data_IF_581589049456
#
_entry.id   IF_581589049456
#
_cell.length_a   1.000
_cell.length_b   1.000
_cell.length_c   1.000
_cell.angle_alpha   90.00
_cell.angle_beta   90.00
_cell.angle_gamma   90.00
#
_symmetry.space_group_name_H-M   'P 1'
#
loop_
_entity.id
_entity.type
_entity.pdbx_description
1 polymer ?
#
# COMPACT_ATOMS: atom_id res chain seq x y z
N UNK A 1 -21.47 2.32 5.76
CA UNK A 1 -20.96 3.29 4.75
C UNK A 1 -20.51 3.48 5.87
N UNK A 2 -18.32 4.37 5.42
CA UNK A 2 -17.85 4.94 6.31
C UNK A 2 -18.16 6.13 6.56
N UNK A 3 -18.43 7.12 7.53
CA UNK A 3 -18.38 8.32 8.18
C UNK A 3 -17.51 8.55 7.19
N UNK A 4 -16.98 9.96 6.48
CA UNK A 4 -16.43 10.76 6.16
C UNK A 4 -16.19 12.07 7.17
N UNK A 5 -15.32 12.12 7.78
CA UNK A 5 -15.02 13.39 9.08
C UNK A 5 -14.59 14.10 8.26
N UNK A 6 -14.32 15.42 9.01
CA UNK A 6 -13.98 16.69 7.92
C UNK A 6 -12.92 17.85 8.83
N UNK A 7 -12.18 18.07 8.39
CA UNK A 7 -11.37 19.01 9.34
C UNK A 7 -11.39 20.46 8.87
N UNK A 8 -11.90 20.98 9.81
CA UNK A 8 -11.83 22.28 9.11
C UNK A 8 -10.63 23.14 9.07
N UNK A 9 -10.18 23.73 7.97
CA UNK A 9 -8.76 24.27 7.66
C UNK A 9 -9.12 25.72 6.99
N UNK A 10 -9.45 27.11 7.96
CA UNK A 10 -9.50 28.48 7.47
C UNK A 10 -11.05 28.33 7.11
N UNK A 11 -11.64 28.51 6.15
CA UNK A 11 -12.84 28.85 5.47
C UNK A 11 -13.70 27.47 4.87
N UNK A 12 -12.71 26.37 5.04
CA UNK A 12 -12.61 25.33 3.97
C UNK A 12 -13.16 24.31 5.18
N UNK A 13 -13.67 23.13 4.95
CA UNK A 13 -13.21 21.75 4.92
C UNK A 13 -13.27 20.73 4.40
N UNK A 14 -11.81 19.84 4.90
CA UNK A 14 -10.59 18.79 4.26
C UNK A 14 -11.79 17.86 5.23
N UNK A 15 -11.58 16.75 3.60
CA UNK A 15 -11.78 15.28 4.70
C UNK A 15 -10.68 14.79 5.12
N UNK A 16 -11.45 13.50 6.22
CA UNK A 16 -9.97 13.42 6.99
C UNK A 16 -9.91 11.72 6.53
N UNK A 17 -9.07 11.60 5.41
CA UNK A 17 -8.94 10.35 4.38
C UNK A 17 -7.48 9.74 5.92
N UNK A 18 -8.19 8.53 6.12
CA UNK A 18 -6.86 7.76 6.72
C UNK A 18 -6.45 6.72 5.59
N UNK A 19 -5.78 5.97 5.61
CA UNK A 19 -5.52 4.79 5.15
C UNK A 19 -6.00 3.69 5.58
N UNK A 20 -5.83 2.76 5.16
CA UNK A 20 -6.37 1.25 6.46
C UNK A 20 -4.46 1.13 7.11
N UNK A 21 -4.70 0.73 8.71
CA UNK A 21 -4.02 -0.23 9.29
C UNK A 21 -2.58 -0.80 8.04
N UNK A 22 -1.73 -0.61 8.01
CA UNK A 22 -0.59 -1.52 7.80
C UNK A 22 0.30 -2.08 7.99
N UNK A 23 0.64 -3.27 8.14
CA UNK A 23 1.84 -3.98 8.65
C UNK A 23 2.95 -2.96 8.95
N UNK A 24 3.56 -2.51 9.85
CA UNK A 24 4.47 -1.70 10.56
C UNK A 24 6.25 -2.39 10.29
N UNK A 25 6.04 -3.73 9.85
CA UNK A 25 7.26 -4.47 9.32
C UNK A 25 7.89 -4.51 8.28
N UNK A 26 9.45 -3.79 8.01
CA UNK A 26 10.04 -3.16 7.33
C UNK A 26 10.27 -3.96 5.66
N UNK A 27 9.83 -3.46 4.47
CA UNK A 27 9.90 -4.19 3.17
C UNK A 27 11.58 -4.59 3.36
N UNK A 28 11.68 -6.03 2.88
CA UNK A 28 13.14 -6.71 2.74
C UNK A 28 13.87 -6.47 0.74
N UNK A 29 14.76 -7.23 0.26
CA UNK A 29 15.76 -6.94 -0.48
C UNK A 29 14.28 -7.55 -1.56
N UNK A 30 13.59 -8.91 -1.50
CA UNK A 30 12.61 -9.25 -2.58
C UNK A 30 11.43 -8.73 -3.07
N UNK A 31 10.51 -8.47 -1.89
CA UNK A 31 9.90 -7.49 -1.61
C UNK A 31 10.25 -6.43 -2.68
N UNK A 32 11.40 -5.20 -2.27
CA UNK A 32 11.76 -4.18 -3.22
C UNK A 32 12.18 -4.81 -4.73
N UNK A 33 12.68 -5.93 -4.90
CA UNK A 33 12.78 -6.54 -6.18
C UNK A 33 11.35 -6.62 -6.71
N UNK A 34 10.07 -7.02 -6.20
CA UNK A 34 8.76 -7.29 -6.59
C UNK A 34 8.48 -6.23 -7.11
N UNK A 35 8.07 -5.30 -6.30
CA UNK A 35 8.04 -3.70 -6.51
C UNK A 35 8.20 -2.81 -8.04
N UNK A 36 9.72 -2.92 -7.91
CA UNK A 36 10.35 -2.73 -9.13
C UNK A 36 9.55 -3.71 -10.46
N UNK A 37 9.79 -4.91 -10.35
CA UNK A 37 9.29 -6.01 -11.47
C UNK A 37 7.52 -5.82 -11.53
N UNK A 38 6.94 -5.30 -10.91
CA UNK A 38 5.64 -5.03 -11.10
C UNK A 38 5.18 -3.57 -11.53
N UNK A 39 6.27 -2.99 -11.11
CA UNK A 39 6.18 -1.36 -11.74
C UNK A 39 7.12 -1.07 -13.35
N UNK A 40 7.59 -2.27 -13.64
CA UNK A 40 8.55 -2.29 -15.33
C UNK A 40 7.53 -3.45 -16.05
N UNK A 41 7.09 -4.42 -15.48
CA UNK A 41 6.75 -4.97 -16.19
C UNK A 41 4.95 -6.00 -16.22
N UNK A 42 4.05 -5.07 -14.93
CA UNK A 42 2.87 -5.10 -15.03
C UNK A 42 1.84 -4.27 -13.97
N UNK A 43 2.41 -3.08 -15.08
CA UNK A 43 2.00 -1.83 -14.44
C UNK A 43 0.40 -1.88 -13.87
N UNK A 44 -0.22 -2.83 -14.77
CA UNK A 44 -1.79 -2.97 -14.19
C UNK A 44 -2.62 -3.56 -13.22
N UNK A 45 -1.28 -4.72 -12.90
CA UNK A 45 -1.54 -5.08 -11.73
C UNK A 45 -0.70 -4.46 -10.70
N UNK A 46 0.38 -3.21 -10.39
CA UNK A 46 0.73 -2.25 -9.41
C UNK A 46 -0.57 -1.45 -9.34
N UNK A 47 -1.10 -1.12 -10.33
CA UNK A 47 -1.55 -0.01 -10.10
C UNK A 47 -2.79 -0.71 -9.09
N UNK A 48 -3.52 -1.37 -9.42
CA UNK A 48 -4.35 -2.05 -8.97
C UNK A 48 -4.26 -2.47 -7.39
N UNK A 49 -2.84 -3.08 -7.10
CA UNK A 49 -2.85 -3.38 -5.86
C UNK A 49 -2.51 -2.12 -4.98
N UNK A 50 -2.33 -0.42 -5.65
CA UNK A 50 -2.15 0.50 -5.03
C UNK A 50 -3.14 1.06 -4.55
N UNK A 51 -4.10 0.73 -5.58
CA UNK A 51 -5.67 1.26 -5.40
C UNK A 51 -6.33 0.57 -4.79
N UNK A 52 -6.35 -0.55 -4.37
CA UNK A 52 -6.96 -1.14 -3.23
C UNK A 52 -6.25 -1.31 -1.60
N UNK A 53 -5.15 -0.85 -2.16
CA UNK A 53 -4.13 -0.65 -0.34
C UNK A 53 -3.58 -2.11 -0.51
N UNK A 54 -3.39 -2.96 -1.26
CA UNK A 54 -2.85 -4.21 -0.72
C UNK A 54 -1.68 -4.59 -1.49
N UNK A 55 -1.28 -3.65 -1.91
CA UNK A 55 0.56 -3.30 -2.31
C UNK A 55 1.32 -3.93 -1.28
N UNK A 56 1.36 -3.26 -0.24
CA UNK A 56 2.70 -3.16 1.04
C UNK A 56 2.20 -4.92 1.33
N UNK A 57 1.05 -5.43 1.90
CA UNK A 57 1.20 -6.72 2.32
C UNK A 57 1.65 -7.74 1.07
N UNK A 58 1.07 -7.62 0.37
CA UNK A 58 1.95 -8.22 -0.62
C UNK A 58 3.50 -8.38 -0.97
N UNK A 59 4.11 -7.23 -0.82
CA UNK A 59 5.87 -7.25 -0.64
C UNK A 59 5.84 -7.99 0.46
N UNK A 60 5.21 -7.74 1.11
CA UNK A 60 5.82 -8.75 2.54
C UNK A 60 5.58 -9.83 2.91
N UNK A 61 4.79 -10.30 2.20
CA UNK A 61 4.45 -12.24 1.87
C UNK A 61 5.54 -12.43 0.83
N UNK A 62 6.14 -11.62 0.01
CA UNK A 62 6.89 -11.92 -0.85
C UNK A 62 7.94 -12.40 -0.05
N UNK A 63 8.45 -11.30 0.50
CA UNK A 63 9.54 -11.20 1.48
C UNK A 63 9.98 -12.28 2.48
N UNK A 64 8.59 -12.25 3.25
CA UNK A 64 8.50 -14.03 3.66
C UNK A 64 8.49 -15.58 3.14
N UNK A 65 8.08 -15.17 1.98
CA UNK A 65 8.26 -16.51 1.38
C UNK A 65 9.83 -17.35 0.89
N UNK A 66 10.28 -16.04 0.23
CA UNK A 66 11.73 -16.01 0.09
C UNK A 66 13.00 -16.35 1.31
N UNK A 67 12.42 -16.13 2.33
CA UNK A 67 12.85 -15.98 3.76
C UNK A 67 12.51 -17.78 4.48
N UNK A 68 11.59 -18.12 4.22
CA UNK A 68 11.26 -19.50 4.29
C UNK A 68 11.42 -20.51 3.47
N UNK A 69 12.45 -20.50 2.66
CA UNK A 69 13.05 -21.50 1.55
C UNK A 69 14.47 -22.26 1.94
#
# INVERSE_FOLDING_TARGET
>A
MNELTYTRCGDYYIPDLKLSEQPEAPIGKYGRMRRRYLKEHRPGLYSSLILSEKLYPHLLEIDRAAHER
#
